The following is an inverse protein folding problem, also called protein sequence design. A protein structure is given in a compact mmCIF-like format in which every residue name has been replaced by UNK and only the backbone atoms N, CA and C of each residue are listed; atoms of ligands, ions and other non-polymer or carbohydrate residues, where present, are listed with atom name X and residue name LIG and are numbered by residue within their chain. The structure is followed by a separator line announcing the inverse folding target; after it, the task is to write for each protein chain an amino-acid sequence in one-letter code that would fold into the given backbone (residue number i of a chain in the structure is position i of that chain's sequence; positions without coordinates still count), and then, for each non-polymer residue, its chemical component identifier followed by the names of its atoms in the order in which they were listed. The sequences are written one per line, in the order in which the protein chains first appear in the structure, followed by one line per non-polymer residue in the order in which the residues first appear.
data_IF_989745498799
#
_entry.id   IF_989745498799
#
_cell.length_a   1.000
_cell.length_b   1.000
_cell.length_c   1.000
_cell.angle_alpha   90.00
_cell.angle_beta   90.00
_cell.angle_gamma   90.00
#
_symmetry.space_group_name_H-M   'P 1'
#
loop_
_entity.id
_entity.type
_entity.pdbx_description
1 polymer ?
#
# COMPACT_ATOMS: atom_id res chain seq x y z
N UNK A 1 30.20 -10.66 -5.67
CA UNK A 1 29.74 -10.78 -4.05
C UNK A 1 29.41 -9.59 -3.18
N UNK A 2 27.86 -9.85 -2.89
CA UNK A 2 27.76 -8.74 -1.64
C UNK A 2 26.76 -9.53 -1.71
N UNK A 3 26.58 -10.13 -0.38
CA UNK A 3 24.95 -10.81 0.35
C UNK A 3 25.13 -10.82 1.58
N UNK A 4 26.31 -10.25 2.48
CA UNK A 4 26.62 -9.87 3.70
C UNK A 4 26.74 -8.32 4.00
N UNK A 5 26.48 -7.42 3.05
CA UNK A 5 25.98 -5.72 3.47
C UNK A 5 24.88 -5.91 4.02
N UNK A 6 23.67 -6.86 3.62
CA UNK A 6 22.62 -6.59 2.97
C UNK A 6 21.41 -6.42 4.27
N UNK A 7 22.15 -6.50 5.68
CA UNK A 7 21.13 -6.42 6.69
C UNK A 7 21.15 -4.93 7.80
N UNK A 8 22.81 -4.61 7.46
CA UNK A 8 22.95 -3.52 8.39
C UNK A 8 22.17 -2.28 7.18
N UNK A 9 22.81 -2.24 6.02
CA UNK A 9 22.10 -1.36 4.78
C UNK A 9 20.80 -1.32 4.74
N UNK A 10 19.40 -2.69 4.94
CA UNK A 10 18.33 -2.58 4.96
C UNK A 10 17.85 -1.75 5.60
N UNK A 11 18.27 -2.13 6.91
CA UNK A 11 17.93 -1.47 8.37
C UNK A 11 17.98 -0.24 8.23
N UNK A 12 19.27 0.16 7.96
CA UNK A 12 19.33 1.65 7.39
C UNK A 12 18.33 2.66 6.88
N UNK A 13 18.36 1.77 5.99
CA UNK A 13 17.67 2.54 5.27
C UNK A 13 16.04 2.51 5.21
N UNK A 14 15.74 1.32 6.14
CA UNK A 14 14.67 1.50 7.12
C UNK A 14 14.14 3.01 7.86
N UNK A 15 15.27 3.02 8.53
CA UNK A 15 15.18 3.76 9.66
C UNK A 15 15.46 4.87 8.82
N UNK A 16 16.36 5.35 7.89
CA UNK A 16 15.90 6.55 6.94
C UNK A 16 14.99 6.78 6.51
N UNK A 17 13.90 5.89 5.73
CA UNK A 17 13.07 6.13 5.11
C UNK A 17 12.10 6.96 6.23
N UNK A 18 11.73 6.46 7.38
CA UNK A 18 10.74 7.04 8.31
C UNK A 18 11.08 8.20 8.62
N UNK A 19 12.52 8.88 8.55
CA UNK A 19 12.70 9.96 9.20
C UNK A 19 12.63 11.23 7.90
N UNK A 20 12.41 10.40 6.63
CA UNK A 20 11.81 11.92 5.82
C UNK A 20 10.72 12.33 6.04
N UNK A 21 10.17 13.53 5.59
CA UNK A 21 9.18 14.29 6.07
C UNK A 21 8.34 14.74 4.30
N UNK A 22 9.24 14.04 3.49
CA UNK A 22 8.50 14.17 2.05
C UNK A 22 7.38 12.72 1.82
N UNK A 23 7.28 12.62 2.79
CA UNK A 23 6.71 11.50 2.13
C UNK A 23 6.14 10.04 4.01
N UNK A 24 4.92 10.09 3.54
CA UNK A 24 4.29 9.43 4.94
C UNK A 24 4.16 7.97 4.77
N UNK A 25 4.59 7.03 5.50
CA UNK A 25 4.68 5.37 5.80
C UNK A 25 3.39 5.20 6.20
N UNK A 26 2.08 4.49 5.26
CA UNK A 26 0.90 4.73 6.08
C UNK A 26 0.96 2.69 6.67
N UNK A 27 0.92 2.85 7.37
CA UNK A 27 0.49 1.39 8.22
C UNK A 27 -1.07 1.34 8.91
N UNK A 28 -1.42 0.05 9.35
CA UNK A 28 -2.23 -0.11 10.26
C UNK A 28 -2.90 0.44 11.22
N UNK A 29 -3.87 1.45 11.72
CA UNK A 29 -3.81 2.92 12.67
C UNK A 29 -3.70 2.09 14.23
N UNK A 30 -4.29 0.26 13.89
CA UNK A 30 -4.15 -0.52 15.39
C UNK A 30 -3.78 -1.58 14.17
N UNK A 31 -3.04 -2.51 14.89
CA UNK A 31 -2.86 -4.26 14.43
C UNK A 31 -4.38 -5.08 14.82
N UNK A 32 -5.18 -5.22 13.92
CA UNK A 32 -5.95 -5.66 13.56
C UNK A 32 -6.07 -6.93 14.49
N UNK A 33 -6.71 -7.72 15.13
CA UNK A 33 -7.09 -9.35 15.92
C UNK A 33 -7.06 -10.06 14.80
N UNK A 34 -6.99 -11.06 14.99
CA UNK A 34 -5.98 -12.15 13.75
C UNK A 34 -7.86 -12.75 13.41
N UNK A 35 -8.72 -12.62 13.79
CA UNK A 35 -10.14 -12.52 13.01
C UNK A 35 -10.77 -11.79 12.29
N UNK A 36 -10.59 -10.42 12.72
CA UNK A 36 -11.21 -8.97 12.20
C UNK A 36 -10.01 -8.89 10.60
N UNK A 37 -8.66 -9.12 10.82
CA UNK A 37 -7.55 -9.17 9.54
C UNK A 37 -8.11 -10.00 8.84
N UNK A 38 -8.57 -11.55 9.06
CA UNK A 38 -9.17 -12.57 8.25
C UNK A 38 -9.97 -12.30 7.52
N UNK A 39 -11.30 -11.52 8.21
CA UNK A 39 -12.79 -11.41 8.07
C UNK A 39 -12.05 -9.84 6.84
N UNK A 40 -11.65 -8.91 7.53
CA UNK A 40 -11.28 -7.97 6.57
C UNK A 40 -10.64 -7.91 4.92
N UNK A 41 -9.77 -8.98 5.31
CA UNK A 41 -8.56 -9.40 3.74
C UNK A 41 -9.98 -10.12 2.78
N UNK A 42 -10.52 -11.10 3.68
CA UNK A 42 -11.32 -11.75 2.42
C UNK A 42 -12.63 -10.67 2.14
N UNK A 43 -12.66 -10.25 2.61
CA UNK A 43 -13.57 -9.02 2.61
C UNK A 43 -13.40 -8.42 0.67
N UNK A 44 -11.74 -7.79 0.98
CA UNK A 44 -11.62 -7.43 0.00
C UNK A 44 -11.04 -8.36 -1.47
N UNK A 45 -10.34 -9.37 -0.81
CA UNK A 45 -10.13 -10.66 -1.73
C UNK A 45 -11.57 -11.02 -3.20
N UNK A 46 -12.80 -11.11 -2.08
CA UNK A 46 -13.76 -10.78 -3.10
C UNK A 46 -14.36 -10.16 -4.12
N UNK A 47 -13.67 -8.62 -3.82
CA UNK A 47 -13.12 -7.72 -4.53
C UNK A 47 -12.63 -8.01 -5.82
N UNK A 48 -12.31 -9.69 -6.33
CA UNK A 48 -11.32 -10.08 -7.22
C UNK A 48 -10.31 -9.29 -7.03
N UNK A 49 -9.19 -9.05 -5.87
CA UNK A 49 -7.98 -8.36 -5.57
C UNK A 49 -7.19 -10.23 -4.88
N UNK A 50 -5.99 -10.05 -4.86
CA UNK A 50 -4.95 -10.88 -4.70
C UNK A 50 -4.52 -10.51 -3.44
N UNK A 51 -4.05 -11.22 -2.29
CA UNK A 51 -3.69 -11.22 -0.84
C UNK A 51 -3.06 -9.97 -0.63
N UNK A 52 -2.09 -9.50 -1.34
CA UNK A 52 -1.09 -8.29 -1.42
C UNK A 52 -2.05 -6.83 -1.56
N UNK A 53 -2.76 -7.08 -2.86
CA UNK A 53 -3.45 -5.79 -3.06
C UNK A 53 -4.60 -5.87 -2.45
N UNK A 54 -5.50 -6.79 -1.61
CA UNK A 54 -6.19 -6.26 -0.62
C UNK A 54 -6.11 -6.07 0.94
N UNK A 55 -4.25 -6.28 1.11
CA UNK A 55 -3.90 -5.79 1.92
C UNK A 55 -3.81 -3.88 1.93
N UNK A 56 -3.35 -3.85 0.84
CA UNK A 56 -3.04 -2.17 0.28
C UNK A 56 -4.44 -1.51 0.29
N UNK A 57 -5.54 -1.72 -0.70
CA UNK A 57 -6.48 -1.20 -0.51
C UNK A 57 -7.07 -1.23 0.46
N UNK A 58 -6.96 -1.92 2.03
CA UNK A 58 -7.53 -1.76 3.01
C UNK A 58 -6.94 -0.61 3.93
N UNK A 59 -5.51 -0.76 3.69
CA UNK A 59 -4.91 0.43 4.33
C UNK A 59 -4.98 1.46 4.01
N UNK A 60 -5.19 1.65 2.35
CA UNK A 60 -5.70 3.22 1.84
C UNK A 60 -6.87 3.62 2.32
N UNK A 61 -8.01 2.50 2.19
CA UNK A 61 -9.57 2.89 2.74
C UNK A 61 -9.61 3.62 4.19
N UNK A 62 -8.83 2.74 4.64
CA UNK A 62 -8.64 3.21 6.36
C UNK A 62 -8.30 4.28 6.40
N UNK A 63 -7.01 5.12 6.11
CA UNK A 63 -6.70 6.28 5.76
C UNK A 63 -7.15 7.64 5.29
N UNK A 64 -8.34 7.32 4.43
CA UNK A 64 -9.11 7.91 3.35
C UNK A 64 -8.29 8.37 2.17
N UNK A 65 -7.23 7.33 1.69
CA UNK A 65 -6.45 8.39 0.99
C UNK A 65 -7.29 8.69 -0.60
N UNK A 66 -7.10 9.61 -1.32
CA UNK A 66 -7.95 10.06 -2.29
C UNK A 66 -7.38 9.39 -3.56
N UNK A 67 -6.48 8.88 -3.62
CA UNK A 67 -5.53 8.52 -5.00
C UNK A 67 -4.64 7.47 -5.14
N UNK A 68 -4.45 6.07 -5.38
CA UNK A 68 -3.79 5.30 -5.37
C UNK A 68 -2.39 5.75 -6.76
N UNK A 69 -1.53 5.86 -6.84
CA UNK A 69 -0.70 6.07 -8.18
C UNK A 69 0.29 4.52 -8.50
N UNK A 70 -0.26 4.06 -9.50
CA UNK A 70 0.10 2.87 -9.68
C UNK A 70 0.46 2.31 -11.16
N UNK A 71 1.05 1.50 -11.80
CA UNK A 71 1.37 0.80 -12.92
C UNK A 71 0.37 -0.37 -12.95
N UNK A 72 0.20 -0.90 -11.52
CA UNK A 72 -0.70 -1.99 -11.86
C UNK A 72 -2.45 -1.19 -11.37
N UNK A 73 -2.36 -0.78 -12.06
CA UNK A 73 -3.71 -0.12 -12.12
C UNK A 73 -5.28 -1.02 -12.47
N UNK A 74 -5.26 -2.29 -13.11
CA UNK A 74 -5.76 -3.13 -13.47
C UNK A 74 -6.27 -4.15 -12.25
N UNK A 75 -5.38 -3.69 -11.39
CA UNK A 75 -5.56 -4.30 -9.92
C UNK A 75 -6.21 -3.74 -9.16
N UNK A 76 -6.43 -2.55 -9.15
CA UNK A 76 -7.46 -1.68 -8.27
C UNK A 76 -8.71 -0.88 -8.88
N UNK A 77 -8.39 -1.02 -10.13
CA UNK A 77 -10.03 -0.11 -10.96
C UNK A 77 -10.95 -0.56 -10.57
N UNK A 78 -11.59 0.31 -10.26
CA UNK A 78 -13.34 -0.45 -10.42
C UNK A 78 -13.52 -1.21 -8.49
N UNK A 79 -12.48 -1.16 -7.81
CA UNK A 79 -13.00 -1.86 -6.56
C UNK A 79 -12.37 -1.16 -5.45
N UNK A 80 -12.48 -0.45 -5.37
CA UNK A 80 -11.85 0.91 -4.14
C UNK A 80 -12.31 1.93 -4.10
N UNK A 81 -13.13 2.77 -2.74
CA UNK A 81 -13.48 4.10 -2.38
C UNK A 81 -12.51 5.13 -3.03
N UNK A 82 -11.04 4.64 -3.34
CA UNK A 82 -10.34 5.70 -4.08
C UNK A 82 -9.79 5.77 -5.65
N UNK A 83 -9.45 7.11 -6.27
CA UNK A 83 -9.14 6.67 -7.77
C UNK A 83 -7.74 6.33 -7.86
N UNK A 84 -7.59 5.35 -9.03
CA UNK A 84 -6.43 4.51 -9.18
C UNK A 84 -5.80 5.46 -10.68
N UNK A 85 -4.77 5.44 -10.79
CA UNK A 85 -4.14 6.40 -11.90
C UNK A 85 -2.75 6.13 -12.33
N UNK A 86 -2.60 5.71 -13.34
CA UNK A 86 -1.09 5.21 -13.88
C UNK A 86 -0.23 7.01 -13.87
N UNK A 87 0.92 6.46 -13.45
CA UNK A 87 1.80 7.85 -13.06
C UNK A 87 1.69 9.14 -14.37
N UNK A 88 1.79 8.68 -15.60
CA UNK A 88 1.17 9.05 -16.64
C UNK A 88 0.12 9.67 -16.64
N UNK A 89 -1.85 9.18 -16.04
CA UNK A 89 -2.44 9.53 -16.35
C UNK A 89 -2.27 10.28 -14.94
N UNK A 90 -1.74 10.66 -13.76
CA UNK A 90 -1.47 11.80 -12.53
C UNK A 90 -0.62 12.95 -13.10
N UNK A 91 0.08 12.83 -13.78
CA UNK A 91 0.60 13.97 -14.41
C UNK A 91 0.12 15.00 -15.65
N UNK A 92 -1.03 14.53 -16.23
CA UNK A 92 -1.75 14.93 -17.29
C UNK A 92 -2.78 15.94 -16.42
N UNK A 93 -2.97 15.54 -14.89
CA UNK A 93 -3.97 16.26 -14.11
C UNK A 93 -3.60 17.35 -13.68
N UNK A 94 -2.37 17.61 -13.53
CA UNK A 94 -1.69 18.44 -12.51
C UNK A 94 -1.43 19.47 -13.67
#
# INVERSE_FOLDING_TARGET
MSIAQSGAKAHQLFLLLHRRSDFEILYWRTWPPISTYVSKTLSYISRRMSLGDAQVAWILEEHNVDALITWNKKHFEGKCSFEVLTPEEYLQKV
#
